data_IF_523531126847
#
_entry.id   IF_523531126847
#
_cell.length_a   1.000
_cell.length_b   1.000
_cell.length_c   1.000
_cell.angle_alpha   90.00
_cell.angle_beta   90.00
_cell.angle_gamma   90.00
#
_symmetry.space_group_name_H-M   'P 1'
#
loop_
_entity.id
_entity.type
_entity.pdbx_description
1 polymer ?
#
# COMPACT_ATOMS: atom_id res chain seq x y z
N UNK A 1 24.32 -7.89 6.71
CA UNK A 1 24.36 -7.29 6.19
C UNK A 1 24.14 -7.67 4.44
N UNK A 2 23.69 -8.80 4.24
CA UNK A 2 24.13 -9.71 3.17
C UNK A 2 23.44 -8.62 2.11
N UNK A 3 24.55 -8.08 1.07
CA UNK A 3 24.25 -7.35 0.23
C UNK A 3 24.03 -8.55 -1.21
N UNK A 4 22.94 -8.58 -1.72
CA UNK A 4 22.39 -9.12 -2.81
C UNK A 4 23.22 -8.83 -3.94
N UNK A 5 23.83 -9.37 -4.70
CA UNK A 5 24.52 -9.91 -5.72
C UNK A 5 23.52 -9.90 -7.22
N UNK A 6 22.81 -10.18 -6.79
CA UNK A 6 21.62 -10.40 -8.13
C UNK A 6 20.90 -9.49 -8.55
N UNK A 7 21.41 -8.64 -9.52
CA UNK A 7 20.57 -7.55 -9.96
C UNK A 7 19.08 -7.67 -10.35
N UNK A 8 18.97 -9.10 -10.87
CA UNK A 8 17.22 -9.46 -10.90
C UNK A 8 16.71 -9.54 -9.86
N UNK A 9 16.88 -9.52 -8.20
CA UNK A 9 16.42 -10.04 -7.23
C UNK A 9 16.42 -8.08 -6.78
N UNK A 10 17.43 -7.54 -6.93
CA UNK A 10 17.20 -6.12 -6.74
C UNK A 10 16.05 -5.22 -7.30
N UNK A 11 15.70 -5.66 -8.91
CA UNK A 11 15.15 -4.96 -9.18
C UNK A 11 13.91 -5.38 -9.71
N UNK A 12 13.32 -6.22 -8.91
CA UNK A 12 11.98 -6.75 -8.31
C UNK A 12 11.70 -5.85 -7.04
N UNK A 13 12.78 -5.84 -5.97
CA UNK A 13 12.26 -4.72 -4.84
C UNK A 13 12.11 -3.34 -4.92
N UNK A 14 12.75 -2.65 -5.69
CA UNK A 14 13.53 -1.75 -6.40
C UNK A 14 11.88 -1.00 -7.02
N UNK A 15 11.23 -2.36 -8.00
CA UNK A 15 9.97 -1.94 -8.41
C UNK A 15 9.00 -2.36 -7.70
N UNK A 16 8.89 -3.02 -6.20
CA UNK A 16 7.78 -3.05 -6.03
C UNK A 16 7.85 -1.37 -4.86
N UNK A 17 8.94 -1.17 -4.43
CA UNK A 17 9.21 0.69 -3.89
C UNK A 17 9.11 1.07 -4.72
N UNK A 18 8.76 1.53 -5.92
CA UNK A 18 8.34 2.22 -6.80
C UNK A 18 7.19 3.03 -6.69
N UNK A 19 6.25 1.97 -6.54
CA UNK A 19 5.02 2.65 -6.00
C UNK A 19 4.68 3.65 -4.84
N UNK A 20 5.58 3.29 -4.16
CA UNK A 20 5.52 3.65 -2.25
C UNK A 20 6.34 5.15 -2.72
N UNK A 21 7.70 5.45 -3.27
CA UNK A 21 8.05 6.17 -3.05
C UNK A 21 7.74 7.27 -4.00
N UNK A 22 6.62 7.04 -5.13
CA UNK A 22 5.77 8.04 -5.91
C UNK A 22 5.50 8.76 -5.48
N UNK A 23 4.36 8.17 -4.28
CA UNK A 23 3.65 8.49 -3.83
C UNK A 23 3.96 9.71 -2.89
N UNK A 24 5.21 9.31 -1.86
CA UNK A 24 5.57 10.13 -0.85
C UNK A 24 6.59 11.08 -1.29
N UNK A 25 6.79 10.94 -2.60
CA UNK A 25 8.06 12.03 -3.17
C UNK A 25 7.24 13.37 -2.71
N UNK A 26 6.11 13.57 -3.66
CA UNK A 26 5.52 15.08 -3.16
C UNK A 26 5.12 15.54 -1.91
N UNK A 27 5.42 14.48 -0.42
CA UNK A 27 5.28 14.59 0.48
C UNK A 27 6.36 15.26 1.21
N UNK A 28 7.61 15.13 0.63
CA UNK A 28 8.79 15.33 1.22
C UNK A 28 8.98 14.73 2.54
N UNK A 29 8.93 13.38 1.87
CA UNK A 29 8.73 12.44 3.11
C UNK A 29 8.25 12.03 4.30
N UNK A 30 8.46 11.23 5.28
CA UNK A 30 7.89 11.37 6.73
C UNK A 30 8.80 11.78 7.66
N UNK A 31 7.94 12.56 8.33
CA UNK A 31 8.57 13.38 9.50
C UNK A 31 8.78 12.51 11.14
N UNK A 32 8.09 11.49 10.86
CA UNK A 32 7.97 10.37 12.15
C UNK A 32 7.26 9.06 11.79
N UNK A 33 8.03 7.85 12.55
CA UNK A 33 8.19 6.53 11.89
C UNK A 33 6.43 6.39 12.39
N UNK A 34 6.07 6.60 13.01
CA UNK A 34 4.82 6.15 13.41
C UNK A 34 3.53 7.04 12.30
N UNK A 35 3.60 8.44 11.66
CA UNK A 35 2.96 9.04 10.64
C UNK A 35 3.14 7.79 9.77
N UNK A 36 4.66 7.48 9.14
CA UNK A 36 5.04 6.77 8.49
C UNK A 36 4.30 5.10 8.21
N UNK A 37 4.53 4.60 9.21
CA UNK A 37 3.69 3.33 9.47
C UNK A 37 2.09 3.68 9.20
N UNK A 38 1.29 4.81 9.61
CA UNK A 38 -0.30 4.44 9.24
C UNK A 38 -0.20 5.22 8.16
N UNK A 39 0.14 6.26 7.01
CA UNK A 39 0.28 6.26 5.85
C UNK A 39 0.66 4.85 4.59
N UNK A 40 1.20 4.47 5.33
CA UNK A 40 1.70 3.11 4.42
C UNK A 40 0.43 2.09 4.62
N UNK A 41 0.22 1.69 6.17
CA UNK A 41 -1.37 0.98 6.18
C UNK A 41 -1.77 1.11 5.26
N UNK A 42 -2.98 2.51 5.18
CA UNK A 42 -3.25 3.24 4.42
C UNK A 42 -3.74 2.85 2.84
N UNK A 43 -1.93 3.22 2.17
CA UNK A 43 -1.54 3.23 1.06
C UNK A 43 -1.93 1.53 0.85
N UNK A 44 -1.42 0.66 1.51
CA UNK A 44 -1.67 -0.94 1.51
C UNK A 44 -3.52 -1.06 1.75
N UNK A 45 -4.28 -0.34 2.32
CA UNK A 45 -6.09 -1.09 2.66
C UNK A 45 -6.27 -0.66 1.12
N UNK A 46 -6.39 0.82 0.61
CA UNK A 46 -6.39 1.31 -0.55
C UNK A 46 -6.07 0.09 -2.06
N UNK A 47 -5.18 -0.47 -1.31
CA UNK A 47 -4.69 -1.70 -2.65
C UNK A 47 -5.15 -3.01 -2.68
N UNK A 48 -5.85 -3.42 -1.63
CA UNK A 48 -6.32 -4.32 -1.27
C UNK A 48 -7.60 -4.38 -1.51
N UNK A 49 -8.57 -3.44 -1.39
CA UNK A 49 -9.86 -2.61 -1.69
C UNK A 49 -9.70 -3.24 -3.42
N UNK A 50 -8.88 -2.40 -3.98
CA UNK A 50 -8.95 -1.88 -5.37
C UNK A 50 -8.36 -3.70 -6.29
N UNK A 51 -7.52 -4.75 -5.67
CA UNK A 51 -7.68 -6.00 -5.57
C UNK A 51 -8.75 -6.83 -5.61
N UNK A 52 -9.96 -6.48 -4.96
CA UNK A 52 -10.96 -7.61 -4.71
C UNK A 52 -10.24 -8.09 -3.55
N UNK A 53 -9.10 -8.52 -2.74
CA UNK A 53 -8.96 -9.09 -1.56
C UNK A 53 -9.34 -8.97 -0.35
N UNK A 54 -10.09 -7.83 -0.36
CA UNK A 54 -11.54 -7.69 0.60
C UNK A 54 -12.71 -8.19 0.35
N UNK A 55 -13.08 -9.50 0.65
CA UNK A 55 -13.99 -10.00 0.27
C UNK A 55 -15.19 -10.13 1.70
N UNK A 56 -16.07 -9.04 1.19
CA UNK A 56 -17.34 -8.65 2.08
C UNK A 56 -17.81 -10.07 2.08
N UNK A 57 -18.21 -10.89 3.20
CA UNK A 57 -18.72 -11.68 3.36
C UNK A 57 -20.61 -11.73 2.50
N UNK A 58 -21.15 -10.39 2.63
CA UNK A 58 -22.21 -10.02 2.16
C UNK A 58 -22.01 -9.88 0.71
N UNK A 59 -23.09 -10.44 -0.30
CA UNK A 59 -22.42 -10.53 -2.15
C UNK A 59 -23.48 -9.52 -2.53
N UNK A 60 -22.99 -8.40 -2.11
CA UNK A 60 -23.54 -7.13 -2.70
C UNK A 60 -21.93 -6.70 -3.60
N UNK A 61 -21.80 -6.02 -4.37
CA UNK A 61 -20.75 -5.73 -5.43
C UNK A 61 -20.86 -4.12 -4.65
N UNK A 62 -20.12 -3.96 -3.86
CA UNK A 62 -19.97 -2.79 -3.20
C UNK A 62 -18.57 -2.06 -3.77
N UNK A 63 -18.73 -0.84 -4.20
CA UNK A 63 -17.49 -0.07 -4.36
C UNK A 63 -16.55 0.27 -4.03
N UNK A 64 -14.95 0.22 -4.43
CA UNK A 64 -14.27 0.61 -3.42
C UNK A 64 -14.14 1.58 -2.27
N UNK A 65 -14.87 2.77 -2.90
CA UNK A 65 -15.08 3.81 -1.63
C UNK A 65 -16.45 3.10 -0.72
N UNK A 66 -17.16 2.21 -1.13
CA UNK A 66 -18.08 2.25 -0.34
C UNK A 66 -17.70 1.31 0.93
N UNK A 67 -16.84 0.28 0.47
CA UNK A 67 -15.41 -0.62 1.02
C UNK A 67 -15.02 -0.21 2.35
N UNK A 68 -14.13 0.56 2.25
CA UNK A 68 -13.56 1.76 2.20
C UNK A 68 -14.54 2.47 3.73
N UNK A 69 -15.48 3.30 3.18
CA UNK A 69 -16.29 3.67 3.94
C UNK A 69 -16.77 2.44 5.01
N UNK A 70 -17.16 1.38 4.97
CA UNK A 70 -17.88 0.62 5.92
C UNK A 70 -16.47 0.07 6.92
N UNK A 71 -15.28 -0.06 6.51
CA UNK A 71 -13.93 0.15 7.91
C UNK A 71 -13.74 1.12 8.46
N UNK A 72 -14.38 2.40 8.17
CA UNK A 72 -14.02 3.70 9.08
C UNK A 72 -15.18 3.66 10.03
N UNK A 73 -16.40 2.81 9.79
CA UNK A 73 -17.73 3.23 10.64
C UNK A 73 -17.81 2.02 12.03
#
# INVERSE_FOLDING_TARGET
MTIRQSKYLNNLVEQDHRNIKRRIRPMLGFKSFRRAQAILSGIELVHMIRKGQYQHSTGAHLSPSEQFYLLAA
#
